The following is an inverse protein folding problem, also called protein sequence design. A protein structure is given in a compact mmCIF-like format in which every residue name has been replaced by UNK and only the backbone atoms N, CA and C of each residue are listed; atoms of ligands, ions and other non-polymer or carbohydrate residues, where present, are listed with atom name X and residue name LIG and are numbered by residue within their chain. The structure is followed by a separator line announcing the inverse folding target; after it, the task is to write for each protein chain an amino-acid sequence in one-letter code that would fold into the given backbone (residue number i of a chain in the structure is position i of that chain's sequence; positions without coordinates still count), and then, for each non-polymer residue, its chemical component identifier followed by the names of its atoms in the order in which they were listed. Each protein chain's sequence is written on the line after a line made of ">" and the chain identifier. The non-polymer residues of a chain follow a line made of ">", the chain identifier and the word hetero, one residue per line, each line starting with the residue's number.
data_IF_200051479492
#
_entry.id   IF_200051479492
#
_cell.length_a   1.000
_cell.length_b   1.000
_cell.length_c   1.000
_cell.angle_alpha   90.00
_cell.angle_beta   90.00
_cell.angle_gamma   90.00
#
_symmetry.space_group_name_H-M   'P 1'
#
loop_
_entity.id
_entity.type
_entity.pdbx_description
1 polymer ?
#
# COMPACT_ATOMS: atom_id res chain seq x y z
N UNK A 1 61.26 6.07 -11.76
CA UNK A 1 62.34 6.36 -12.72
C UNK A 1 61.14 6.39 -14.17
N UNK A 2 61.42 7.64 -14.76
CA UNK A 2 61.40 7.78 -16.49
C UNK A 2 59.94 8.13 -16.65
N UNK A 3 59.90 9.58 -17.26
CA UNK A 3 59.13 10.41 -17.95
C UNK A 3 58.89 9.70 -19.36
N UNK A 4 57.56 9.99 -19.86
CA UNK A 4 57.21 10.97 -21.07
C UNK A 4 57.92 10.48 -22.11
N UNK A 5 56.52 10.13 -23.61
CA UNK A 5 56.91 10.53 -24.28
C UNK A 5 55.23 10.26 -25.15
N UNK A 6 54.16 10.43 -25.62
CA UNK A 6 54.00 11.71 -27.07
C UNK A 6 54.47 11.26 -28.14
N UNK A 7 53.65 10.93 -29.27
CA UNK A 7 53.97 11.11 -30.56
C UNK A 7 52.45 11.11 -31.63
N UNK A 8 52.00 12.04 -32.29
CA UNK A 8 51.19 12.18 -32.85
C UNK A 8 51.72 11.64 -34.61
N UNK A 9 50.73 11.35 -35.43
CA UNK A 9 51.01 10.74 -36.58
C UNK A 9 49.48 11.09 -37.65
N UNK A 10 49.51 11.76 -38.12
CA UNK A 10 48.78 12.60 -39.19
C UNK A 10 48.74 11.67 -40.57
N UNK A 11 47.68 11.49 -41.53
CA UNK A 11 47.65 11.86 -42.89
C UNK A 11 47.78 10.66 -43.58
N UNK A 12 47.18 9.73 -44.15
CA UNK A 12 46.70 9.51 -45.63
C UNK A 12 45.27 9.07 -45.86
N UNK A 13 45.24 9.61 -47.28
CA UNK A 13 44.05 9.38 -48.06
C UNK A 13 44.40 8.84 -49.67
N UNK A 14 43.91 7.78 -50.16
CA UNK A 14 43.16 8.25 -51.40
C UNK A 14 41.73 7.55 -51.72
N UNK A 15 41.10 8.04 -52.48
CA UNK A 15 41.02 8.12 -53.95
C UNK A 15 40.58 6.47 -54.53
N UNK A 16 39.48 6.32 -54.54
CA UNK A 16 38.47 6.74 -55.38
C UNK A 16 37.52 5.51 -55.69
N UNK A 17 36.38 5.20 -56.78
CA UNK A 17 35.53 5.05 -57.66
C UNK A 17 34.98 3.93 -57.47
N UNK A 18 33.51 3.63 -57.12
CA UNK A 18 32.50 3.06 -57.89
C UNK A 18 31.23 3.79 -57.83
N UNK A 19 30.39 3.98 -58.45
CA UNK A 19 28.86 4.19 -57.88
C UNK A 19 28.20 3.70 -58.12
N UNK A 20 27.45 2.35 -57.65
CA UNK A 20 26.65 1.52 -57.54
C UNK A 20 25.20 1.90 -57.75
N UNK A 21 24.54 1.84 -59.25
CA UNK A 21 23.17 2.16 -59.34
C UNK A 21 22.04 1.70 -58.39
N UNK A 22 21.81 2.97 -57.76
CA UNK A 22 20.53 2.65 -56.64
C UNK A 22 19.50 1.71 -57.01
N UNK A 23 19.31 0.74 -56.52
CA UNK A 23 18.18 -0.40 -57.09
C UNK A 23 16.71 0.44 -56.48
N UNK A 24 15.56 0.27 -57.41
CA UNK A 24 14.71 1.36 -58.11
C UNK A 24 13.52 -0.01 -56.23
N UNK A 25 13.13 0.86 -55.38
CA UNK A 25 12.44 0.75 -54.05
C UNK A 25 11.82 -0.36 -54.65
N UNK A 26 11.88 -1.64 -53.70
CA UNK A 26 10.76 -2.96 -53.84
C UNK A 26 9.64 -2.28 -53.33
N UNK A 27 8.55 -2.83 -53.95
CA UNK A 27 7.16 -2.70 -53.37
C UNK A 27 7.11 -2.88 -52.16
N UNK A 28 7.83 -3.61 -51.24
CA UNK A 28 7.99 -3.33 -50.00
C UNK A 28 8.61 -2.24 -49.42
N UNK A 29 9.34 -1.62 -49.83
CA UNK A 29 9.83 -0.47 -49.14
C UNK A 29 8.98 0.57 -49.44
N UNK A 30 7.51 0.78 -50.66
CA UNK A 30 6.91 1.37 -50.79
C UNK A 30 5.80 1.48 -49.88
N UNK A 31 5.49 0.09 -49.40
CA UNK A 31 4.31 -0.24 -48.64
C UNK A 31 4.68 0.34 -46.99
N UNK A 32 5.92 0.03 -46.32
CA UNK A 32 6.54 0.79 -45.63
C UNK A 32 6.24 1.86 -45.38
N UNK A 33 6.54 2.72 -45.97
CA UNK A 33 6.77 4.18 -46.63
C UNK A 33 5.38 4.72 -46.72
N UNK A 34 4.50 3.87 -47.11
CA UNK A 34 2.96 4.50 -47.15
C UNK A 34 2.46 4.78 -45.41
N UNK A 35 2.96 2.82 -44.82
CA UNK A 35 2.62 2.96 -43.22
C UNK A 35 2.89 3.56 -42.60
N UNK A 36 4.09 4.04 -42.51
CA UNK A 36 4.95 5.30 -42.09
C UNK A 36 4.14 6.54 -42.18
N UNK A 37 3.75 7.03 -43.08
CA UNK A 37 2.79 7.87 -43.38
C UNK A 37 2.03 8.26 -43.50
N UNK A 38 1.10 6.95 -43.19
CA UNK A 38 -0.19 6.70 -42.47
C UNK A 38 0.06 6.63 -40.59
N UNK A 39 0.53 6.39 -40.22
CA UNK A 39 1.24 6.66 -38.88
C UNK A 39 1.41 8.18 -38.36
N UNK A 40 2.15 8.94 -39.39
CA UNK A 40 2.89 10.21 -38.84
C UNK A 40 1.57 10.85 -39.24
N UNK A 41 0.50 11.23 -40.09
CA UNK A 41 -0.39 11.49 -39.80
C UNK A 41 -1.75 11.38 -38.92
N UNK A 42 -2.04 9.96 -38.60
CA UNK A 42 -2.70 9.87 -37.31
C UNK A 42 -2.50 10.39 -35.87
N UNK A 43 -0.86 10.57 -35.96
CA UNK A 43 0.11 10.74 -34.91
C UNK A 43 -0.45 12.79 -34.72
N UNK A 44 -0.28 13.26 -35.82
CA UNK A 44 -0.83 14.59 -35.84
C UNK A 44 -2.35 14.74 -35.69
N UNK A 45 -3.28 14.13 -35.47
CA UNK A 45 -4.07 14.51 -35.23
C UNK A 45 -4.49 13.85 -33.43
N UNK A 46 -3.79 13.13 -32.46
CA UNK A 46 -3.56 12.97 -31.40
C UNK A 46 -3.43 14.02 -30.59
N UNK A 47 -3.95 14.28 -29.32
CA UNK A 47 -3.23 15.40 -28.22
C UNK A 47 -2.12 14.31 -27.72
N UNK A 48 -0.79 15.58 -28.03
CA UNK A 48 0.49 15.25 -27.24
C UNK A 48 0.43 14.95 -25.63
N UNK A 49 1.12 14.03 -25.56
CA UNK A 49 1.26 13.65 -24.03
C UNK A 49 1.34 15.31 -23.05
N UNK A 50 2.20 16.45 -23.42
CA UNK A 50 2.08 17.45 -22.37
C UNK A 50 0.78 18.26 -22.70
N UNK A 51 -0.03 18.27 -23.48
CA UNK A 51 -1.82 18.66 -23.51
C UNK A 51 -2.65 17.73 -22.98
N UNK A 52 -2.26 16.01 -22.55
CA UNK A 52 -2.79 15.60 -22.15
C UNK A 52 -2.33 15.67 -20.71
N UNK A 53 -1.34 15.50 -20.15
CA UNK A 53 -1.01 16.09 -18.81
C UNK A 53 -1.15 17.77 -18.39
N UNK A 54 -1.22 18.43 -19.03
CA UNK A 54 -2.00 19.89 -19.04
C UNK A 54 -3.50 20.10 -18.77
N UNK A 55 -3.96 18.75 -19.50
CA UNK A 55 -5.54 18.47 -18.74
C UNK A 55 -6.06 17.94 -17.52
N UNK A 56 -4.81 17.08 -17.06
CA UNK A 56 -5.68 16.29 -15.50
C UNK A 56 -5.92 17.70 -14.68
N UNK A 57 -6.72 17.86 -14.11
CA UNK A 57 -6.82 18.43 -12.63
C UNK A 57 -5.76 17.97 -11.70
N UNK A 58 -5.48 18.76 -10.50
CA UNK A 58 -4.98 18.52 -9.44
C UNK A 58 -5.97 17.51 -8.62
N UNK A 59 -7.22 17.11 -8.60
CA UNK A 59 -7.69 16.32 -8.29
C UNK A 59 -7.96 14.99 -9.28
N UNK A 60 -7.25 15.17 -10.00
CA UNK A 60 -7.64 13.96 -11.09
C UNK A 60 -8.63 14.15 -12.15
N UNK A 61 -8.48 13.20 -13.08
CA UNK A 61 -9.95 12.74 -14.07
C UNK A 61 -10.23 11.33 -14.46
N UNK A 62 -11.42 11.58 -14.33
CA UNK A 62 -11.90 10.29 -14.98
C UNK A 62 -11.62 9.99 -16.62
N UNK A 63 -11.19 8.89 -17.17
CA UNK A 63 -10.85 7.93 -18.18
C UNK A 63 -11.68 8.72 -19.19
N UNK A 64 -13.16 8.50 -18.99
CA UNK A 64 -14.36 9.06 -19.34
C UNK A 64 -14.24 10.50 -19.67
N UNK A 65 -14.02 11.19 -18.78
CA UNK A 65 -13.83 12.89 -19.39
C UNK A 65 -12.74 12.99 -20.02
N UNK A 66 -11.88 12.38 -19.59
CA UNK A 66 -10.72 12.69 -20.45
C UNK A 66 -10.64 12.20 -22.44
N UNK A 67 -11.24 10.97 -22.21
CA UNK A 67 -11.70 10.64 -23.39
C UNK A 67 -13.06 11.67 -24.36
N UNK A 68 -13.81 11.95 -22.93
CA UNK A 68 -14.88 13.11 -23.84
C UNK A 68 -14.13 14.26 -24.24
N UNK A 69 -12.93 14.99 -23.55
CA UNK A 69 -12.29 16.25 -24.08
C UNK A 69 -11.84 16.19 -25.21
N UNK A 70 -11.34 14.86 -26.00
CA UNK A 70 -10.56 14.84 -26.65
C UNK A 70 -11.68 13.73 -27.86
N UNK A 71 -12.62 13.63 -27.54
CA UNK A 71 -13.57 13.06 -28.70
C UNK A 71 -12.97 13.38 -30.28
N UNK A 72 -13.17 15.08 -30.21
CA UNK A 72 -13.27 15.49 -31.92
C UNK A 72 -11.76 14.51 -32.58
N UNK A 73 -10.72 14.33 -31.93
CA UNK A 73 -9.39 13.99 -32.34
C UNK A 73 -9.35 12.96 -31.84
N UNK A 74 -10.17 11.62 -31.98
CA UNK A 74 -10.53 10.24 -31.62
C UNK A 74 -10.97 9.59 -33.00
N UNK A 75 -10.33 8.93 -33.63
CA UNK A 75 -11.04 8.06 -34.88
C UNK A 75 -10.84 6.53 -34.29
N UNK A 76 -11.55 5.35 -34.96
CA UNK A 76 -11.62 4.26 -34.89
C UNK A 76 -10.07 3.71 -35.28
N UNK A 77 -9.18 4.13 -36.20
CA UNK A 77 -8.16 3.98 -36.23
C UNK A 77 -7.02 4.27 -35.56
N UNK A 78 -7.07 5.11 -34.30
CA UNK A 78 -6.01 5.76 -33.32
C UNK A 78 -6.32 5.93 -32.34
N UNK A 79 -7.76 5.05 -31.80
CA UNK A 79 -7.52 4.67 -30.43
C UNK A 79 -6.79 4.02 -29.75
N UNK A 80 -6.21 2.96 -30.10
CA UNK A 80 -5.02 1.94 -29.46
C UNK A 80 -3.73 2.83 -29.15
N UNK A 81 -3.10 3.92 -30.46
CA UNK A 81 -2.50 5.30 -29.99
C UNK A 81 -2.75 6.02 -28.77
N UNK A 82 -4.23 6.42 -28.76
CA UNK A 82 -4.44 7.26 -27.65
C UNK A 82 -4.39 6.73 -26.44
N UNK A 83 -4.32 5.22 -26.08
CA UNK A 83 -4.58 4.29 -25.14
C UNK A 83 -3.27 4.27 -24.39
N UNK A 84 -2.12 3.85 -25.58
CA UNK A 84 -1.09 4.21 -25.22
C UNK A 84 -0.05 5.48 -24.82
N UNK A 85 -0.92 6.51 -25.10
CA UNK A 85 -0.12 7.44 -24.95
C UNK A 85 -0.95 8.22 -23.30
N UNK A 86 -1.94 7.94 -23.19
CA UNK A 86 -2.65 8.32 -21.38
C UNK A 86 -2.00 7.14 -20.46
N UNK A 87 -1.57 5.60 -21.02
CA UNK A 87 -0.84 4.81 -20.08
C UNK A 87 0.62 5.45 -20.05
N UNK A 88 1.38 6.23 -21.40
CA UNK A 88 2.86 7.04 -21.06
C UNK A 88 2.50 7.77 -20.03
N UNK A 89 1.38 8.91 -20.40
CA UNK A 89 1.17 9.82 -19.10
C UNK A 89 1.48 9.68 -17.92
N UNK A 90 0.60 8.68 -17.43
CA UNK A 90 -0.12 7.87 -16.21
C UNK A 90 1.35 7.46 -16.17
N UNK A 91 2.07 6.64 -16.39
CA UNK A 91 3.58 6.41 -15.84
C UNK A 91 4.44 7.37 -16.17
N UNK A 92 3.96 8.55 -16.77
CA UNK A 92 4.96 9.67 -16.34
C UNK A 92 4.72 10.52 -15.62
N UNK A 93 4.00 10.62 -15.48
CA UNK A 93 3.00 11.71 -13.98
C UNK A 93 3.36 10.75 -12.68
N UNK A 94 3.29 9.07 -12.63
CA UNK A 94 3.64 8.59 -11.70
C UNK A 94 5.61 8.33 -11.49
N UNK A 95 6.29 8.38 -12.61
CA UNK A 95 7.60 8.99 -12.38
C UNK A 95 7.92 10.26 -11.74
N UNK A 96 7.65 11.37 -12.19
CA UNK A 96 7.69 12.38 -11.76
C UNK A 96 7.28 12.85 -10.60
N UNK A 97 6.27 12.45 -10.06
CA UNK A 97 5.97 12.13 -9.01
C UNK A 97 6.96 11.02 -7.47
N UNK A 98 7.30 10.09 -8.35
CA UNK A 98 8.50 9.06 -7.38
C UNK A 98 10.15 9.83 -7.71
N UNK A 99 10.16 11.28 -8.56
CA UNK A 99 11.19 11.99 -8.29
C UNK A 99 11.28 13.05 -7.14
N UNK A 100 10.21 13.83 -6.93
CA UNK A 100 9.98 14.87 -5.70
C UNK A 100 10.06 14.20 -4.64
N UNK A 101 10.86 14.13 -3.71
CA UNK A 101 11.22 14.00 -2.44
C UNK A 101 9.77 14.42 -1.51
N UNK A 102 8.76 13.26 -1.56
CA UNK A 102 7.72 14.13 -0.85
C UNK A 102 7.17 13.25 0.46
N UNK A 103 6.50 14.05 1.71
CA UNK A 103 6.18 13.60 2.87
C UNK A 103 4.86 13.85 2.50
N UNK A 104 4.31 12.55 2.78
CA UNK A 104 2.60 12.34 2.71
C UNK A 104 2.61 12.11 4.46
N UNK A 105 1.49 13.23 5.16
CA UNK A 105 1.22 13.06 6.45
C UNK A 105 -0.91 12.99 6.23
N UNK A 106 -1.16 11.96 6.76
CA UNK A 106 -2.59 12.08 6.29
C UNK A 106 -3.17 12.15 8.47
N UNK A 107 -4.38 12.53 8.35
CA UNK A 107 -5.07 12.47 9.52
C UNK A 107 -6.85 12.07 9.34
N UNK A 108 -7.31 11.70 9.83
CA UNK A 108 -9.37 11.49 10.22
C UNK A 108 -9.94 12.49 10.74
N UNK A 109 -10.43 13.29 10.31
CA UNK A 109 -11.79 14.23 10.42
C UNK A 109 -12.68 13.93 11.13
N UNK A 110 -12.86 14.63 12.75
CA UNK A 110 -14.37 14.10 12.73
C UNK A 110 -15.71 15.49 11.85
N UNK A 111 -16.83 14.52 11.93
CA UNK A 111 -17.25 13.23 12.38
C UNK A 111 -17.08 11.85 12.11
N UNK A 112 -16.22 10.78 12.59
CA UNK A 112 -15.86 9.57 12.64
C UNK A 112 -16.90 8.65 12.58
N UNK A 113 -17.96 7.90 11.56
CA UNK A 113 -18.83 7.14 11.83
C UNK A 113 -18.52 5.48 11.62
N UNK A 114 -18.82 4.97 12.39
CA UNK A 114 -18.39 3.68 11.94
C UNK A 114 -20.20 3.14 11.43
N UNK A 115 -20.23 2.38 10.25
CA UNK A 115 -21.58 1.97 9.60
C UNK A 115 -21.35 0.40 9.25
N UNK A 116 -22.90 -0.45 9.77
CA UNK A 116 -22.80 -1.98 9.84
C UNK A 116 -23.61 -2.74 8.58
N UNK A 117 -24.24 -1.24 8.10
CA UNK A 117 -25.58 -2.35 6.99
C UNK A 117 -25.52 -1.60 5.77
N UNK A 118 -24.24 -0.62 5.42
CA UNK A 118 -24.50 -0.32 3.99
C UNK A 118 -24.01 -1.39 3.23
N UNK A 119 -24.29 -0.76 1.89
CA UNK A 119 -24.24 -1.70 0.71
C UNK A 119 -22.45 -2.17 0.54
N UNK A 120 -21.72 -2.32 1.69
CA UNK A 120 -20.52 -2.37 1.08
C UNK A 120 -19.51 -3.19 2.31
N UNK A 121 -20.39 -3.41 3.48
CA UNK A 121 -20.76 -3.94 4.29
C UNK A 121 -21.41 -5.44 4.13
N UNK A 122 -22.74 -5.19 3.31
CA UNK A 122 -23.74 -6.50 3.16
C UNK A 122 -22.91 -7.21 2.24
N UNK A 123 -22.23 -6.80 1.04
CA UNK A 123 -21.06 -7.24 -0.19
C UNK A 123 -19.95 -8.16 0.96
N UNK A 124 -19.57 -7.46 1.22
CA UNK A 124 -18.32 -8.21 2.53
C UNK A 124 -18.80 -9.24 3.01
N UNK A 125 -20.12 -9.31 3.69
CA UNK A 125 -20.65 -10.64 4.93
C UNK A 125 -21.51 -11.17 3.59
N UNK A 126 -21.59 -11.38 2.45
CA UNK A 126 -21.64 -12.08 1.64
C UNK A 126 -20.85 -13.02 0.85
N UNK A 127 -19.36 -12.15 0.66
CA UNK A 127 -18.21 -12.57 0.38
C UNK A 127 -17.60 -13.55 0.94
N UNK A 128 -17.71 -13.99 2.04
CA UNK A 128 -16.93 -14.66 2.54
C UNK A 128 -15.78 -14.82 2.97
N UNK A 129 -15.55 -13.50 2.93
CA UNK A 129 -13.68 -13.32 3.14
C UNK A 129 -13.13 -13.17 4.59
N UNK A 130 -13.93 -13.45 5.46
CA UNK A 130 -13.46 -13.15 6.88
C UNK A 130 -13.28 -14.89 6.62
N UNK A 131 -11.87 -15.17 7.25
CA UNK A 131 -11.37 -16.49 7.46
C UNK A 131 -12.11 -17.02 8.96
N UNK A 132 -12.02 -18.27 9.36
CA UNK A 132 -13.17 -18.64 10.42
C UNK A 132 -12.08 -18.39 11.71
N UNK A 133 -10.80 -18.71 11.18
CA UNK A 133 -9.81 -18.35 12.12
C UNK A 133 -8.84 -17.39 11.67
N UNK A 134 -8.22 -16.93 13.09
CA UNK A 134 -6.77 -15.59 12.14
C UNK A 134 -5.46 -16.45 12.73
N UNK A 135 -4.22 -16.40 12.66
CA UNK A 135 -2.87 -17.09 12.82
C UNK A 135 -2.05 -15.86 13.37
N UNK A 136 -1.65 -16.00 14.98
CA UNK A 136 -0.47 -15.24 15.63
C UNK A 136 0.47 -16.04 15.39
N UNK A 137 1.64 -15.74 14.65
CA UNK A 137 3.09 -15.84 14.97
C UNK A 137 3.57 -15.54 15.88
N UNK A 138 3.60 -15.77 17.15
CA UNK A 138 5.09 -15.36 18.59
C UNK A 138 5.75 -16.36 18.92
N UNK A 139 6.87 -15.05 19.26
CA UNK A 139 8.42 -15.58 19.83
C UNK A 139 8.59 -14.92 21.31
N UNK A 140 10.17 -14.74 21.85
CA UNK A 140 9.57 -14.72 23.33
C UNK A 140 10.40 -13.24 22.90
N UNK A 141 11.30 -12.56 21.66
CA UNK A 141 11.55 -11.22 21.68
C UNK A 141 10.74 -10.80 20.22
N UNK A 142 9.56 -11.25 20.76
CA UNK A 142 8.77 -10.18 19.18
C UNK A 142 8.14 -9.07 19.73
N UNK A 143 7.91 -8.09 18.82
CA UNK A 143 7.75 -6.88 19.02
C UNK A 143 5.54 -6.63 19.55
N UNK A 144 5.80 -7.51 20.26
CA UNK A 144 4.00 -7.46 20.67
C UNK A 144 4.49 -8.17 22.37
N UNK A 145 3.51 -7.61 23.01
CA UNK A 145 3.59 -8.14 24.76
C UNK A 145 2.49 -9.16 24.10
N UNK A 146 2.86 -10.73 24.89
CA UNK A 146 2.27 -11.73 25.38
C UNK A 146 1.94 -12.35 25.99
N UNK A 147 0.82 -12.76 26.41
CA UNK A 147 0.63 -13.32 27.95
C UNK A 147 1.13 -14.86 27.93
N UNK A 148 1.94 -15.71 26.97
CA UNK A 148 2.25 -16.80 26.74
C UNK A 148 4.05 -17.15 26.73
N UNK A 149 4.59 -15.60 26.97
CA UNK A 149 5.89 -15.67 27.51
C UNK A 149 6.13 -15.19 28.77
N UNK A 150 7.56 -15.03 28.79
CA UNK A 150 7.87 -14.81 30.55
C UNK A 150 7.68 -13.20 30.43
N UNK A 151 6.97 -12.39 31.02
CA UNK A 151 7.60 -11.36 31.22
C UNK A 151 8.46 -10.86 31.25
N UNK A 152 9.53 -11.31 31.51
CA UNK A 152 11.17 -11.22 31.12
C UNK A 152 11.73 -10.94 29.90
N UNK A 153 10.77 -11.73 29.26
CA UNK A 153 11.90 -11.48 28.06
C UNK A 153 10.81 -10.89 26.61
N UNK A 154 9.88 -9.83 27.23
CA UNK A 154 9.27 -8.70 26.53
C UNK A 154 10.38 -7.90 26.31
N UNK A 155 10.26 -7.32 24.57
CA UNK A 155 10.94 -6.11 24.34
C UNK A 155 10.44 -5.25 25.57
N UNK A 156 11.44 -3.87 25.96
CA UNK A 156 11.17 -2.83 26.80
C UNK A 156 10.66 -1.95 25.40
N UNK A 157 9.99 -0.96 25.91
CA UNK A 157 9.45 -0.12 25.58
C UNK A 157 10.77 1.27 26.04
N UNK A 158 11.26 2.07 24.88
CA UNK A 158 12.03 2.64 24.90
C UNK A 158 11.70 4.08 25.90
N UNK A 159 10.31 4.48 25.45
CA UNK A 159 9.53 5.12 26.37
C UNK A 159 8.52 4.74 27.47
N UNK A 160 8.70 3.73 27.58
CA UNK A 160 7.58 3.36 28.80
C UNK A 160 8.19 1.85 29.04
N UNK A 161 9.29 1.78 29.79
CA UNK A 161 9.78 0.71 30.60
C UNK A 161 9.02 -0.49 31.38
N UNK A 162 7.51 0.47 32.06
CA UNK A 162 6.95 -0.47 32.79
C UNK A 162 5.55 -1.03 32.37
N UNK A 163 5.90 -0.91 30.59
CA UNK A 163 4.67 -1.39 29.96
C UNK A 163 4.66 -2.96 29.89
N UNK A 164 3.20 -3.22 31.16
CA UNK A 164 3.23 -4.58 30.95
C UNK A 164 1.63 -4.86 30.28
N UNK A 165 1.40 -6.14 29.49
CA UNK A 165 0.59 -6.64 28.91
C UNK A 165 -0.73 -6.34 30.62
N UNK A 166 -2.15 -5.93 29.43
CA UNK A 166 -2.91 -6.21 30.61
C UNK A 166 -3.27 -7.54 30.65
N UNK A 167 -3.98 -7.70 32.10
CA UNK A 167 -4.54 -9.30 32.26
C UNK A 167 -5.19 -9.95 30.96
N UNK A 168 -6.23 -9.12 30.66
CA UNK A 168 -7.23 -9.76 29.60
C UNK A 168 -6.77 -9.83 28.64
N UNK A 169 -5.71 -9.31 28.11
CA UNK A 169 -5.07 -9.60 26.63
C UNK A 169 -4.28 -10.58 26.84
N UNK A 170 -4.20 -11.66 25.25
CA UNK A 170 -3.42 -12.31 24.84
C UNK A 170 -2.23 -11.84 24.17
N UNK A 171 -2.56 -10.39 23.51
CA UNK A 171 -1.53 -9.87 22.63
C UNK A 171 -1.56 -8.85 23.23
N UNK A 172 -1.00 -7.74 22.81
CA UNK A 172 -0.89 -6.61 23.24
C UNK A 172 0.41 -5.97 22.68
N UNK A 173 -0.34 -4.31 21.46
CA UNK A 173 0.80 -3.97 20.62
C UNK A 173 1.51 -3.24 21.40
N UNK A 174 2.66 -2.85 21.50
CA UNK A 174 3.62 -1.83 22.36
C UNK A 174 3.37 -0.17 22.15
N UNK A 175 2.91 -0.23 20.63
CA UNK A 175 2.72 1.72 20.14
C UNK A 175 1.04 1.68 21.04
N UNK A 176 1.12 2.58 22.01
CA UNK A 176 -0.46 2.90 22.10
C UNK A 176 -1.43 3.52 21.37
N UNK A 177 -2.78 2.64 21.44
CA UNK A 177 -3.61 2.99 20.60
C UNK A 177 -4.79 3.71 21.22
N UNK A 178 -4.28 5.52 20.82
CA UNK A 178 -4.95 6.92 21.28
C UNK A 178 -6.28 6.60 20.86
N UNK A 179 -6.37 6.70 19.35
CA UNK A 179 -7.42 6.73 18.67
C UNK A 179 -7.31 6.43 17.32
N UNK A 180 -8.71 5.76 16.23
CA UNK A 180 -8.70 6.52 15.11
C UNK A 180 -7.92 6.99 14.38
N UNK A 181 -8.10 8.16 14.81
CA UNK A 181 -7.72 9.38 14.03
C UNK A 181 -6.23 9.36 14.29
N UNK A 182 -5.18 9.00 15.25
CA UNK A 182 -4.01 8.81 15.44
C UNK A 182 -3.14 7.63 14.41
N UNK A 183 -4.30 6.30 14.48
CA UNK A 183 -3.69 5.30 14.41
C UNK A 183 -4.17 4.97 12.50
N UNK A 184 -5.20 5.12 12.36
CA UNK A 184 -5.80 4.54 11.39
C UNK A 184 -5.51 5.34 9.82
N UNK A 185 -4.19 5.69 9.40
CA UNK A 185 -3.64 6.66 8.66
C UNK A 185 -2.72 5.51 7.94
N UNK A 186 -2.53 6.06 6.44
CA UNK A 186 -1.69 4.93 5.35
C UNK A 186 -0.38 4.51 6.46
N UNK A 187 0.56 6.09 6.69
CA UNK A 187 1.52 6.04 7.27
C UNK A 187 1.92 5.38 8.37
N UNK A 188 1.07 5.00 9.29
CA UNK A 188 1.04 3.90 10.35
C UNK A 188 0.92 2.57 9.60
N UNK A 189 0.01 1.97 8.78
CA UNK A 189 0.05 1.06 8.59
C UNK A 189 0.82 0.40 7.60
N UNK A 190 1.30 1.17 6.82
CA UNK A 190 2.78 1.21 5.79
C UNK A 190 3.71 1.05 6.78
N UNK A 191 4.16 1.68 7.89
CA UNK A 191 5.41 1.60 8.63
C UNK A 191 5.38 0.41 9.73
N UNK A 192 3.74 -0.39 10.05
CA UNK A 192 3.83 -1.50 10.56
C UNK A 192 4.26 -2.51 9.50
N UNK A 193 3.76 -2.91 8.16
CA UNK A 193 4.49 -3.67 7.34
C UNK A 193 5.81 -3.90 7.12
N UNK A 194 6.44 -2.36 7.20
CA UNK A 194 7.65 -2.08 7.00
C UNK A 194 8.40 -2.72 7.87
N UNK A 195 9.37 -3.81 7.66
CA UNK A 195 10.22 -4.84 8.27
C UNK A 195 11.51 -3.92 9.13
N UNK A 196 11.79 -4.24 10.47
CA UNK A 196 12.66 -3.53 11.19
C UNK A 196 12.82 -1.83 11.42
N UNK A 197 11.43 -1.67 11.21
CA UNK A 197 11.18 -0.22 11.51
C UNK A 197 10.94 -0.07 12.88
N UNK A 198 12.37 0.51 13.69
CA UNK A 198 12.19 0.27 15.14
C UNK A 198 11.91 2.06 15.71
N UNK A 199 11.57 3.04 15.21
CA UNK A 199 11.79 4.31 15.79
C UNK A 199 9.84 4.20 15.63
N UNK A 200 9.66 4.66 16.81
CA UNK A 200 8.01 5.16 16.96
C UNK A 200 7.00 3.49 17.11
N UNK A 201 6.73 2.76 18.18
CA UNK A 201 6.09 1.89 18.27
C UNK A 201 4.76 1.29 17.56
N UNK A 202 4.29 0.18 17.08
CA UNK A 202 3.43 0.19 16.14
C UNK A 202 2.58 -0.37 17.27
N UNK A 203 1.07 0.37 16.60
CA UNK A 203 -0.43 0.49 17.38
C UNK A 203 -0.67 -1.15 16.50
N UNK A 204 -0.54 -1.72 15.75
CA UNK A 204 -1.18 -3.34 15.40
C UNK A 204 -0.24 -4.57 15.68
N UNK A 205 -0.77 -5.45 15.56
CA UNK A 205 -0.50 -6.64 15.84
C UNK A 205 -1.16 -8.04 14.95
N UNK A 206 -0.16 -8.26 13.64
CA UNK A 206 -0.27 -9.26 12.66
C UNK A 206 -0.70 -10.54 12.81
N UNK A 207 -1.62 -10.44 12.22
CA UNK A 207 -2.31 -12.02 11.90
C UNK A 207 -2.05 -12.93 10.48
N UNK A 208 -2.65 -14.22 10.30
CA UNK A 208 -2.36 -14.39 9.15
C UNK A 208 -3.75 -15.28 8.75
N UNK A 209 -4.62 -15.26 7.64
CA UNK A 209 -5.74 -15.92 7.48
C UNK A 209 -5.69 -17.48 7.17
N UNK A 210 -4.01 -17.77 7.06
CA UNK A 210 -3.67 -19.23 7.22
C UNK A 210 -3.57 -19.75 8.14
N UNK A 211 -2.82 -20.84 8.35
CA UNK A 211 -1.94 -21.62 9.19
C UNK A 211 -0.82 -21.85 8.42
N UNK A 212 -0.72 -22.02 7.36
CA UNK A 212 0.59 -21.94 6.14
C UNK A 212 1.06 -20.80 6.13
N UNK A 213 0.17 -19.86 6.35
CA UNK A 213 1.25 -18.36 6.44
C UNK A 213 1.85 -18.24 7.58
N UNK A 214 1.17 -18.75 8.62
CA UNK A 214 1.68 -18.22 10.11
C UNK A 214 3.10 -19.55 9.98
N UNK A 215 3.11 -20.53 9.41
CA UNK A 215 3.97 -21.31 9.92
C UNK A 215 5.25 -20.99 8.72
N UNK A 216 5.30 -20.44 7.77
CA UNK A 216 6.07 -19.92 6.58
C UNK A 216 6.41 -18.62 7.39
N UNK A 217 5.90 -17.44 7.96
CA UNK A 217 6.12 -16.67 8.99
C UNK A 217 7.02 -17.24 10.18
N UNK A 218 6.63 -18.14 10.29
CA UNK A 218 7.63 -18.73 11.83
C UNK A 218 8.67 -19.34 10.77
N UNK A 219 8.84 -20.22 10.19
CA UNK A 219 9.92 -20.64 10.02
C UNK A 219 10.90 -19.99 9.21
N UNK A 220 10.79 -18.40 8.80
CA UNK A 220 11.46 -17.13 8.21
C UNK A 220 12.18 -16.71 9.49
N UNK A 221 11.43 -16.44 10.48
CA UNK A 221 11.86 -16.05 11.81
C UNK A 221 12.65 -17.04 12.25
N UNK A 222 12.42 -18.23 12.30
CA UNK A 222 13.86 -19.13 13.18
C UNK A 222 14.96 -19.18 11.97
N UNK A 223 14.80 -19.30 10.93
CA UNK A 223 15.77 -19.57 9.80
C UNK A 223 16.71 -18.31 9.45
N UNK A 224 15.98 -17.71 9.04
CA UNK A 224 16.40 -16.74 8.23
C UNK A 224 16.75 -15.21 8.73
N UNK A 225 15.79 -14.99 9.76
CA UNK A 225 16.09 -13.31 10.48
C UNK A 225 16.61 -13.68 11.10
N UNK A 226 17.58 -12.24 11.28
CA UNK A 226 18.62 -11.91 12.26
C UNK A 226 18.59 -11.70 13.75
N UNK A 227 16.80 -12.11 13.94
CA UNK A 227 16.24 -12.10 15.55
C UNK A 227 15.98 -13.59 15.65
N UNK A 228 16.65 -14.38 15.62
CA UNK A 228 16.02 -15.80 15.94
C UNK A 228 15.50 -15.73 17.39
N UNK A 229 14.13 -16.35 16.77
CA UNK A 229 13.21 -16.75 17.78
C UNK A 229 13.68 -18.44 17.86
N UNK A 230 14.04 -18.55 19.46
CA UNK A 230 14.10 -19.65 19.63
C UNK A 230 13.52 -20.48 19.76
N UNK A 231 12.03 -20.16 20.46
CA UNK A 231 10.20 -20.85 20.76
C UNK A 231 9.67 -19.96 19.64
N UNK A 232 9.09 -20.74 18.75
CA UNK A 232 8.32 -20.17 17.90
C UNK A 232 6.46 -21.04 18.25
N UNK A 233 5.60 -20.26 18.19
CA UNK A 233 4.40 -20.52 18.73
C UNK A 233 3.30 -19.84 17.56
N UNK A 234 2.34 -20.60 17.25
CA UNK A 234 1.36 -19.95 16.63
C UNK A 234 0.17 -20.02 17.61
N UNK A 235 -0.49 -19.19 17.91
CA UNK A 235 -2.21 -18.65 18.37
C UNK A 235 -3.03 -18.58 17.24
N UNK A 236 -4.29 -19.69 17.72
CA UNK A 236 -5.20 -19.46 16.76
C UNK A 236 -6.09 -18.59 17.10
N UNK A 237 -7.38 -17.82 16.84
CA UNK A 237 -7.81 -16.63 17.18
C UNK A 237 -9.10 -16.36 16.23
N UNK A 238 -10.14 -16.50 17.20
CA UNK A 238 -11.50 -16.99 16.27
C UNK A 238 -11.78 -15.60 15.60
N UNK A 239 -11.84 -15.66 14.02
CA UNK A 239 -12.51 -14.69 13.85
C UNK A 239 -14.03 -14.70 13.69
N UNK A 240 -15.27 -15.98 14.00
CA UNK A 240 -16.38 -16.10 13.25
C UNK A 240 -17.40 -15.19 13.78
N UNK A 241 -17.19 -14.31 14.81
CA UNK A 241 -18.06 -13.26 15.49
C UNK A 241 -17.83 -11.98 15.14
N UNK A 242 -16.85 -12.03 14.02
CA UNK A 242 -16.19 -10.36 13.48
C UNK A 242 -17.12 -9.91 12.22
N UNK A 243 -17.60 -8.62 12.55
CA UNK A 243 -19.10 -8.47 11.74
C UNK A 243 -18.15 -7.28 10.79
N UNK A 244 -18.35 -6.94 9.69
CA UNK A 244 -18.00 -6.37 8.11
C UNK A 244 -18.62 -4.37 8.84
N UNK A 245 -17.79 -3.43 8.99
CA UNK A 245 -17.91 -2.58 9.02
C UNK A 245 -17.58 -1.69 8.31
N UNK A 246 -17.33 -0.23 8.36
CA UNK A 246 -16.95 0.78 7.71
C UNK A 246 -16.60 1.89 8.21
N UNK A 247 -15.60 2.44 8.38
CA UNK A 247 -15.18 3.82 9.28
C UNK A 247 -15.39 4.83 7.71
N UNK A 248 -16.31 5.60 7.86
CA UNK A 248 -16.66 6.79 6.96
C UNK A 248 -16.18 7.86 7.93
N UNK A 249 -15.38 8.71 7.32
CA UNK A 249 -14.83 10.03 7.84
C UNK A 249 -14.18 10.99 6.35
N UNK A 250 -14.29 12.07 7.10
CA UNK A 250 -13.29 12.67 5.98
C UNK A 250 -11.54 12.97 6.50
N UNK A 251 -10.68 12.55 5.53
CA UNK A 251 -9.42 12.45 5.50
C UNK A 251 -8.80 13.69 5.00
N UNK A 252 -8.07 14.43 5.85
CA UNK A 252 -7.60 15.59 5.55
C UNK A 252 -5.19 15.06 5.38
N UNK A 253 -5.40 15.27 3.84
CA UNK A 253 -4.22 14.85 3.55
C UNK A 253 -3.13 15.69 3.69
N UNK A 254 -1.90 16.03 4.04
CA UNK A 254 -0.65 17.23 3.73
C UNK A 254 0.44 16.48 3.11
N UNK A 255 0.26 16.86 1.75
CA UNK A 255 1.70 16.74 1.17
C UNK A 255 2.72 17.40 1.30
N UNK A 256 4.09 17.59 1.58
CA UNK A 256 4.81 18.18 1.66
C UNK A 256 6.19 18.10 1.05
N UNK A 257 6.32 19.20 0.03
CA UNK A 257 7.59 18.70 -1.27
C UNK A 257 8.51 19.35 -0.94
N UNK A 258 9.72 18.46 -0.45
CA UNK A 258 11.13 19.27 -0.91
C UNK A 258 12.14 19.03 -2.25
N UNK A 259 12.82 20.26 -2.79
CA UNK A 259 13.90 20.12 -3.39
C UNK A 259 14.75 18.82 -3.81
N UNK A 260 15.56 19.14 -4.43
CA UNK A 260 16.69 18.12 -4.27
C UNK A 260 17.54 18.14 -3.11
N UNK A 261 17.76 19.21 -2.99
CA UNK A 261 18.56 19.55 -1.76
C UNK A 261 17.97 19.31 -0.19
N UNK A 262 16.78 18.72 -0.32
CA UNK A 262 15.86 18.49 0.31
C UNK A 262 15.44 19.54 1.54
N UNK A 263 15.40 20.47 0.77
CA UNK A 263 14.73 21.91 1.48
C UNK A 263 13.18 21.81 1.10
N UNK A 264 12.78 22.30 2.30
CA UNK A 264 11.04 22.48 2.05
C UNK A 264 10.75 23.26 1.06
N UNK A 265 10.14 22.82 -0.16
CA UNK A 265 9.76 23.76 -0.80
C UNK A 265 8.45 24.00 -1.18
N UNK A 266 7.59 23.65 -0.73
CA UNK A 266 6.05 23.20 -0.91
C UNK A 266 4.78 23.01 0.17
N UNK A 267 3.63 23.30 0.26
CA UNK A 267 3.06 22.10 0.98
C UNK A 267 1.64 22.30 0.57
N UNK A 268 0.73 21.24 0.31
CA UNK A 268 -0.74 20.90 -0.38
C UNK A 268 -1.21 20.46 1.06
N UNK A 269 -2.66 20.88 1.18
CA UNK A 269 -3.51 20.08 2.07
C UNK A 269 -4.64 19.94 0.94
N UNK A 270 -4.86 18.48 0.94
CA UNK A 270 -6.12 17.72 -0.05
C UNK A 270 -7.31 16.99 1.13
N UNK A 271 -8.45 17.70 1.44
CA UNK A 271 -9.38 16.72 2.13
C UNK A 271 -10.20 15.78 1.03
N UNK A 272 -10.48 14.93 1.62
CA UNK A 272 -11.63 13.85 0.96
C UNK A 272 -12.17 13.06 1.37
N UNK A 273 -13.10 12.47 1.37
CA UNK A 273 -14.05 11.62 1.65
C UNK A 273 -13.11 10.00 2.15
N UNK A 274 -13.78 8.96 2.74
CA UNK A 274 -12.73 7.82 3.05
C UNK A 274 -13.79 7.04 3.63
N UNK A 275 -13.61 6.28 2.69
CA UNK A 275 -14.62 4.52 3.55
C UNK A 275 -13.03 3.88 3.69
N UNK A 276 -13.16 3.08 4.90
CA UNK A 276 -11.83 2.16 5.14
C UNK A 276 -12.66 0.98 5.54
N UNK A 277 -12.82 -0.39 5.46
CA UNK A 277 -13.17 -1.42 5.27
C UNK A 277 -12.38 -1.84 7.25
N UNK A 278 -13.36 -1.94 8.01
CA UNK A 278 -12.93 -2.82 9.26
C UNK A 278 -13.50 -4.30 9.41
N UNK A 279 -13.08 -4.87 10.63
CA UNK A 279 -14.09 -6.20 11.13
C UNK A 279 -13.88 -5.47 12.55
N UNK A 280 -14.99 -5.90 13.19
CA UNK A 280 -15.34 -5.38 14.66
C UNK A 280 -15.99 -6.69 15.55
N UNK A 281 -16.06 -6.91 16.55
CA UNK A 281 -16.82 -8.79 17.24
C UNK A 281 -18.13 -7.54 17.33
N UNK A 282 -19.27 -8.42 17.46
CA UNK A 282 -20.37 -7.99 17.57
C UNK A 282 -20.95 -7.57 18.46
N UNK A 283 -20.06 -7.81 19.61
CA UNK A 283 -20.23 -6.81 20.68
C UNK A 283 -20.06 -5.53 20.43
N UNK A 284 -19.57 -4.69 19.95
CA UNK A 284 -19.74 -3.31 19.46
C UNK A 284 -21.12 -2.99 17.96
N UNK A 285 -21.84 -3.91 17.88
CA UNK A 285 -22.86 -3.87 16.77
C UNK A 285 -24.11 -3.28 17.45
N UNK A 286 -25.10 -2.16 17.37
CA UNK A 286 -26.16 -2.11 18.03
C UNK A 286 -27.40 -3.39 17.55
N UNK A 287 -28.02 -3.44 18.20
CA UNK A 287 -29.30 -4.41 18.22
C UNK A 287 -29.81 -4.06 16.90
N UNK A 288 -30.04 -2.51 16.18
CA UNK A 288 -31.11 -1.98 15.19
C UNK A 288 -29.26 -2.05 14.32
N UNK A 289 -28.87 -2.13 14.11
CA UNK A 289 -27.73 -2.17 13.21
C UNK A 289 -26.91 -0.81 12.89
N UNK A 290 -27.70 0.66 13.64
CA UNK A 290 -27.36 1.80 14.06
C UNK A 290 -25.99 2.63 13.81
N UNK A 291 -25.42 3.01 13.01
CA UNK A 291 -24.37 3.31 13.07
C UNK A 291 -23.27 4.10 14.19
N UNK A 292 -22.03 3.94 14.38
CA UNK A 292 -21.49 4.53 15.82
C UNK A 292 -20.86 5.55 15.78
N UNK A 293 -20.39 6.19 16.87
CA UNK A 293 -18.89 6.72 16.94
C UNK A 293 -17.81 5.99 17.62
N UNK A 294 -16.69 6.27 17.20
CA UNK A 294 -15.48 6.33 17.51
C UNK A 294 -15.71 6.10 18.96
N UNK A 295 -16.31 7.19 19.85
CA UNK A 295 -16.48 6.68 21.43
C UNK A 295 -16.78 5.67 21.31
N UNK A 296 -18.03 5.15 21.08
CA UNK A 296 -19.38 4.13 21.63
C UNK A 296 -18.25 2.97 21.05
N UNK A 297 -17.52 2.52 20.15
CA UNK A 297 -16.68 1.74 19.41
C UNK A 297 -15.63 1.10 21.01
N UNK A 298 -15.07 2.55 21.37
CA UNK A 298 -13.96 2.29 22.38
C UNK A 298 -14.87 1.58 23.52
N UNK A 299 -15.90 2.30 24.34
CA UNK A 299 -16.59 1.85 25.21
C UNK A 299 -16.89 1.13 25.33
N UNK A 300 -17.86 -0.03 23.69
CA UNK A 300 -17.72 -1.48 23.62
C UNK A 300 -16.40 -2.64 23.81
N UNK A 301 -15.49 -1.89 23.84
CA UNK A 301 -14.53 -2.81 23.92
C UNK A 301 -13.96 -3.52 23.28
N UNK A 302 -14.73 -3.81 22.34
CA UNK A 302 -14.52 -4.78 20.94
C UNK A 302 -13.30 -4.53 20.31
N UNK A 303 -12.42 -5.34 19.92
CA UNK A 303 -11.21 -5.54 18.52
C UNK A 303 -12.22 -4.96 17.66
N UNK A 304 -10.69 -4.58 16.85
CA UNK A 304 -10.61 -4.08 15.39
C UNK A 304 -9.75 -4.44 15.03
N UNK A 305 -10.58 -5.38 13.37
CA UNK A 305 -9.28 -5.62 12.70
C UNK A 305 -9.38 -5.18 11.22
N UNK A 306 -8.14 -4.80 10.36
CA UNK A 306 -8.05 -5.02 9.07
C UNK A 306 -7.25 -5.89 8.50
N UNK A 307 -7.99 -6.24 6.81
CA UNK A 307 -7.39 -6.72 6.12
C UNK A 307 -6.53 -6.05 4.62
N UNK A 308 -5.40 -6.72 5.35
CA UNK A 308 -4.21 -5.99 3.98
C UNK A 308 -4.86 -5.49 2.67
N UNK A 309 -5.26 -6.79 2.20
CA UNK A 309 -6.38 -6.66 0.85
C UNK A 309 -7.14 -5.67 0.52
N UNK A 310 -8.09 -5.56 1.51
CA UNK A 310 -9.31 -5.03 1.86
C UNK A 310 -8.71 -3.57 1.66
N UNK A 311 -7.85 -3.22 2.36
CA UNK A 311 -7.51 -1.91 2.64
C UNK A 311 -6.42 -1.30 0.87
N UNK A 312 -5.89 -2.08 0.61
CA UNK A 312 -5.42 -1.73 -0.76
C UNK A 312 -6.34 -1.53 -1.76
N UNK A 313 -7.57 -1.51 -1.66
CA UNK A 313 -8.82 -1.87 -2.78
C UNK A 313 -9.65 -0.18 -2.10
N UNK A 314 -9.03 0.20 -0.50
CA UNK A 314 -10.19 1.01 -0.35
C UNK A 314 -9.44 2.51 -0.66
N UNK A 315 -10.22 3.00 -0.38
CA UNK A 315 -9.98 4.57 0.01
C UNK A 315 -8.70 5.29 0.60
N UNK A 316 -8.04 4.46 1.58
CA UNK A 316 -6.70 4.32 1.94
C UNK A 316 -5.50 4.17 1.13
N UNK A 317 -5.86 3.37 0.05
CA UNK A 317 -4.82 3.39 -1.02
C UNK A 317 -3.56 2.56 -0.58
N UNK A 318 -3.45 2.03 0.22
CA UNK A 318 -2.69 1.58 0.72
C UNK A 318 -1.22 0.97 -0.39
N UNK A 319 0.15 1.43 -0.14
CA UNK A 319 0.85 1.19 -1.32
C UNK A 319 1.38 -0.50 -1.30
N UNK A 320 1.25 -0.86 -2.31
CA UNK A 320 1.34 -2.44 -2.44
C UNK A 320 2.82 -3.05 -2.29
N UNK A 321 3.13 -3.46 -0.70
CA UNK A 321 4.28 -4.08 -0.58
C UNK A 321 4.19 -5.36 -0.73
N UNK A 322 4.70 -5.72 -1.60
CA UNK A 322 4.71 -7.38 -1.87
C UNK A 322 4.52 -8.46 -0.84
N UNK A 323 3.89 -9.08 -0.44
CA UNK A 323 3.88 -10.88 0.01
C UNK A 323 2.81 -10.54 1.42
N UNK A 324 1.92 -9.64 1.35
CA UNK A 324 1.12 -8.99 2.46
C UNK A 324 0.07 -9.48 2.51
N UNK A 325 -0.33 -10.14 1.21
CA UNK A 325 -1.81 -10.01 0.84
C UNK A 325 -2.84 -10.92 1.73
N UNK A 326 -1.71 -12.01 2.75
CA UNK A 326 -2.68 -13.07 3.65
C UNK A 326 -2.75 -11.96 4.99
N UNK A 327 -2.21 -10.84 4.96
CA UNK A 327 -1.75 -10.57 6.51
C UNK A 327 -3.36 -9.95 7.17
N UNK A 328 -3.13 -10.09 8.54
CA UNK A 328 -4.86 -9.11 9.52
C UNK A 328 -4.28 -8.43 10.13
N UNK A 329 -4.60 -7.45 10.52
CA UNK A 329 -4.44 -6.25 11.55
C UNK A 329 -4.93 -6.05 12.75
N UNK A 330 -4.67 -6.92 14.28
CA UNK A 330 -5.52 -5.89 15.08
C UNK A 330 -5.15 -5.02 15.60
N UNK A 331 -6.00 -4.33 16.41
CA UNK A 331 -6.09 -3.09 16.64
C UNK A 331 -5.48 -2.78 18.06
N UNK A 332 -3.95 -2.71 18.39
CA UNK A 332 -3.80 -2.51 19.69
C UNK A 332 -4.17 -3.73 20.60
N UNK A 333 -4.86 -4.48 20.89
CA UNK A 333 -5.02 -6.30 21.44
C UNK A 333 -5.79 -7.13 20.64
N UNK A 334 -5.46 -8.10 21.03
CA UNK A 334 -6.48 -9.26 20.84
C UNK A 334 -6.81 -9.67 22.28
N UNK A 335 -8.17 -10.11 22.96
CA UNK A 335 -8.27 -10.67 23.44
C UNK A 335 -7.92 -12.05 23.77
N UNK A 336 -7.63 -12.28 25.48
CA UNK A 336 -7.46 -13.77 25.67
C UNK A 336 -9.20 -14.99 25.62
N UNK A 337 -10.23 -14.09 25.16
CA UNK A 337 -10.97 -14.87 24.79
C UNK A 337 -11.28 -15.24 23.36
N UNK A 338 -10.59 -15.05 22.85
CA UNK A 338 -10.52 -14.98 21.28
C UNK A 338 -9.60 -16.02 21.16
N UNK A 339 -8.24 -16.02 22.34
CA UNK A 339 -7.98 -17.55 21.92
C UNK A 339 -8.10 -19.24 21.65
N UNK A 340 -8.83 -19.66 20.98
CA UNK A 340 -8.62 -20.84 20.64
C UNK A 340 -7.92 -22.08 20.63
N UNK A 341 -6.62 -21.88 20.40
CA UNK A 341 -5.63 -22.80 20.81
C UNK A 341 -4.24 -22.33 20.78
N UNK A 342 -3.33 -22.75 21.45
CA UNK A 342 -2.09 -22.63 21.26
C UNK A 342 -0.87 -23.94 21.04
N UNK A 343 0.09 -23.48 20.35
CA UNK A 343 0.65 -24.78 19.75
C UNK A 343 2.29 -24.17 19.71
N UNK A 344 3.04 -25.00 20.37
CA UNK A 344 5.15 -24.52 20.15
C UNK A 344 4.85 -25.61 19.28
N UNK A 345 5.63 -24.84 18.43
CA UNK A 345 6.51 -25.92 16.68
C UNK A 345 7.55 -25.94 17.46
N UNK A 346 7.66 -27.29 18.14
CA UNK A 346 9.01 -27.47 18.49
C UNK A 346 9.84 -28.08 16.87
N UNK A 347 10.75 -27.40 16.75
CA UNK A 347 11.34 -27.24 15.01
C UNK A 347 12.48 -28.56 15.08
#
# INVERSE_FOLDING_TARGET
>A
MTTMASEAGDVAAPLGEDSPLHPSPTNATIEKKKAEDRITKEMQMLPTAQEIHGSIPSKGISIAELVSKYETRLTESNVNLFTQLIRAVAEFSTKTWRDKKQKITSVLLDPIQITFDETSELIRAMTKRLPPSLYRVFYETSATLCSYVNEHTHPEHRDSRSLKIASENAFQAIGPFNSLTANLTRQRIERHLGWNIKKDPSSYISAFNAIEDAERRAGFHFKKSGRIGWRLSVAEIRATDLVPATIRAKLEETIKTFNDQGTFADQEKITRNVEIPIWVRATAVPQDRSSISEQQLSDSGADIWLSITELRISDLQLSSKKGHDYEWLAFGRIPKSCIVKEWIKQS
#
